data_IF_151439529977
#
_entry.id   IF_151439529977
#
_cell.length_a   1.000
_cell.length_b   1.000
_cell.length_c   1.000
_cell.angle_alpha   90.00
_cell.angle_beta   90.00
_cell.angle_gamma   90.00
#
_symmetry.space_group_name_H-M   'P 1'
#
loop_
_entity.id
_entity.type
_entity.pdbx_description
1 polymer ?
#
# COMPACT_ATOMS: atom_id res chain seq x y z
N UNK A 1 -10.77 -12.11 -6.46
CA UNK A 1 -10.50 -11.17 -6.88
C UNK A 1 -10.27 -11.29 -8.46
N UNK A 2 -10.16 -9.98 -9.42
CA UNK A 2 -9.73 -10.20 -10.94
C UNK A 2 -9.37 -8.98 -11.15
N UNK A 3 -7.71 -9.65 -11.31
CA UNK A 3 -6.73 -8.35 -11.90
C UNK A 3 -7.13 -8.03 -13.58
N UNK A 4 -7.30 -6.70 -14.09
CA UNK A 4 -6.31 -5.60 -13.08
C UNK A 4 -7.80 -4.60 -12.37
N UNK A 5 -7.52 -4.15 -11.34
CA UNK A 5 -8.55 -3.63 -10.35
C UNK A 5 -8.93 -2.25 -11.44
N UNK A 6 -10.15 -1.67 -12.36
CA UNK A 6 -10.12 -0.88 -12.53
C UNK A 6 -10.87 0.38 -11.85
N UNK A 7 -10.26 1.78 -12.09
CA UNK A 7 -10.56 2.98 -11.48
C UNK A 7 -10.95 3.85 -12.88
N UNK A 8 -11.85 4.97 -12.19
CA UNK A 8 -11.47 6.07 -13.36
C UNK A 8 -10.61 6.08 -13.75
N UNK A 9 -9.62 6.70 -13.79
CA UNK A 9 -8.02 6.80 -13.96
C UNK A 9 -6.85 6.00 -13.82
N UNK A 10 -7.03 4.75 -12.93
CA UNK A 10 -6.24 3.61 -12.83
C UNK A 10 -6.54 2.17 -13.18
N UNK A 11 -5.62 1.68 -13.62
CA UNK A 11 -5.17 0.16 -13.63
C UNK A 11 -4.61 -0.22 -12.56
N UNK A 12 -5.00 -0.78 -11.67
CA UNK A 12 -3.89 -1.79 -10.35
C UNK A 12 -4.28 -3.35 -10.42
N UNK A 13 -3.01 -3.71 -10.29
CA UNK A 13 -2.52 -5.20 -11.09
C UNK A 13 -0.95 -5.30 -9.84
N UNK A 14 -0.72 -6.76 -9.85
CA UNK A 14 0.28 -6.96 -9.17
C UNK A 14 2.05 -6.85 -9.76
N UNK A 15 2.82 -6.23 -9.73
CA UNK A 15 3.78 -5.22 -10.22
C UNK A 15 4.58 -6.92 -10.66
N UNK A 16 5.07 -6.16 -12.13
CA UNK A 16 5.70 -7.36 -12.74
C UNK A 16 6.80 -6.36 -13.26
N UNK A 17 7.64 -7.32 -13.78
CA UNK A 17 8.66 -7.30 -14.60
C UNK A 17 8.72 -5.77 -15.70
N UNK A 18 7.77 -5.40 -16.27
CA UNK A 18 7.89 -4.13 -16.95
C UNK A 18 7.97 -2.98 -15.76
N UNK A 19 7.47 -3.24 -14.75
CA UNK A 19 7.41 -2.40 -13.74
C UNK A 19 8.59 -1.85 -13.10
N UNK A 20 9.43 -2.95 -13.05
CA UNK A 20 10.85 -2.79 -12.40
C UNK A 20 11.40 -1.23 -12.08
N UNK A 21 11.73 -0.61 -13.47
CA UNK A 21 12.51 0.29 -13.51
C UNK A 21 12.01 1.48 -12.54
N UNK A 22 10.60 1.49 -13.17
CA UNK A 22 9.92 2.65 -12.45
C UNK A 22 9.49 1.99 -10.82
N UNK A 23 9.32 1.36 -10.49
CA UNK A 23 9.52 0.96 -9.08
C UNK A 23 10.71 1.03 -8.34
N UNK A 24 11.37 0.34 -8.99
CA UNK A 24 12.93 1.32 -7.88
C UNK A 24 13.47 2.37 -8.25
N UNK A 25 13.15 2.99 -9.12
CA UNK A 25 12.73 4.65 -9.49
C UNK A 25 12.67 5.84 -8.02
N UNK A 26 10.93 5.34 -7.99
CA UNK A 26 10.52 6.17 -7.16
C UNK A 26 10.97 5.94 -5.94
N UNK A 27 11.28 4.72 -5.88
CA UNK A 27 11.65 4.41 -3.65
C UNK A 27 13.38 4.94 -3.83
N UNK A 28 13.87 5.39 -4.58
CA UNK A 28 15.55 5.69 -4.66
C UNK A 28 14.64 7.55 -4.01
N UNK A 29 14.08 7.57 -4.33
CA UNK A 29 13.70 9.30 -3.71
C UNK A 29 13.56 9.31 -2.06
N UNK A 30 14.80 10.51 -1.34
CA UNK A 30 14.74 10.04 -0.29
C UNK A 30 13.53 10.69 0.59
N UNK A 31 12.53 11.51 -0.32
CA UNK A 31 11.16 12.28 0.35
C UNK A 31 10.38 10.93 0.94
N UNK A 32 10.60 9.78 -0.20
CA UNK A 32 9.39 8.80 -0.30
C UNK A 32 10.04 7.59 0.54
N UNK A 33 11.31 7.37 0.55
CA UNK A 33 11.91 6.35 1.60
C UNK A 33 12.05 6.83 2.77
N UNK A 34 11.45 8.17 3.41
CA UNK A 34 11.67 8.77 4.60
C UNK A 34 10.57 8.00 5.48
N UNK A 35 9.38 7.30 5.39
CA UNK A 35 8.70 7.00 6.24
C UNK A 35 8.26 5.11 5.71
N UNK A 36 9.26 5.08 4.64
CA UNK A 36 9.20 3.34 4.39
C UNK A 36 9.93 3.03 4.94
N UNK A 37 9.90 1.31 5.14
CA UNK A 37 11.09 0.16 5.54
C UNK A 37 11.81 0.27 4.95
N UNK A 38 12.73 0.96 3.67
CA UNK A 38 13.66 0.50 2.70
C UNK A 38 14.15 2.29 2.71
N UNK A 39 15.17 2.35 2.07
CA UNK A 39 16.13 3.04 2.08
C UNK A 39 16.28 3.67 0.73
N UNK A 40 16.51 4.97 0.55
CA UNK A 40 17.05 5.35 -0.98
C UNK A 40 18.34 4.69 -1.47
N UNK A 41 19.08 3.91 -1.27
CA UNK A 41 19.83 2.93 -2.15
C UNK A 41 19.14 1.43 -2.51
N UNK A 42 17.61 1.66 -2.47
CA UNK A 42 16.77 0.77 -2.84
C UNK A 42 17.08 0.21 -4.23
N UNK A 43 18.43 -1.11 -4.25
CA UNK A 43 19.05 -1.68 -5.96
C UNK A 43 17.38 -1.99 -6.51
N UNK A 44 17.89 -2.24 -7.84
CA UNK A 44 17.29 -3.19 -8.79
C UNK A 44 17.08 -4.65 -8.31
N UNK A 45 18.03 -5.01 -7.65
CA UNK A 45 18.44 -6.38 -7.75
C UNK A 45 16.88 -6.79 -6.14
N UNK A 46 16.67 -5.97 -5.58
CA UNK A 46 15.81 -6.15 -4.53
C UNK A 46 14.92 -5.72 -5.06
N UNK A 47 14.31 -5.33 -5.92
CA UNK A 47 12.95 -4.65 -6.69
C UNK A 47 12.20 -6.25 -7.77
N UNK A 48 13.93 -6.61 -8.23
CA UNK A 48 13.43 -7.81 -8.63
C UNK A 48 12.90 -9.08 -8.11
N UNK A 49 13.76 -9.51 -6.96
CA UNK A 49 13.27 -10.22 -5.62
C UNK A 49 12.06 -9.85 -5.42
N UNK A 50 11.56 -8.95 -4.94
CA UNK A 50 10.46 -8.20 -4.61
C UNK A 50 9.21 -8.87 -5.76
N UNK A 51 9.43 -8.58 -6.73
CA UNK A 51 8.50 -8.55 -7.61
C UNK A 51 8.44 -10.47 -8.11
N UNK A 52 9.67 -11.49 -8.23
CA UNK A 52 9.71 -12.73 -8.28
C UNK A 52 9.32 -13.47 -7.14
N UNK A 53 9.30 -12.91 -6.03
CA UNK A 53 8.35 -13.53 -4.52
C UNK A 53 6.89 -13.54 -4.84
N UNK A 54 5.83 -12.85 -5.68
CA UNK A 54 4.92 -12.82 -5.59
C UNK A 54 4.32 -13.97 -6.58
N UNK A 55 5.05 -14.41 -7.58
CA UNK A 55 4.88 -15.43 -7.85
C UNK A 55 3.57 -15.70 -8.77
N UNK A 56 3.00 -14.14 -9.32
CA UNK A 56 1.39 -14.63 -10.01
C UNK A 56 0.32 -14.38 -8.94
N UNK A 57 0.78 -14.08 -7.14
CA UNK A 57 -0.80 -14.16 -6.60
C UNK A 57 -1.58 -12.83 -7.04
N UNK A 58 -2.81 -13.70 -6.57
CA UNK A 58 -4.26 -12.56 -7.30
C UNK A 58 -4.12 -12.31 -5.61
N UNK A 59 -4.03 -12.55 -4.30
CA UNK A 59 -4.45 -12.26 -3.31
C UNK A 59 -2.97 -12.85 -2.29
N UNK A 60 -2.09 -11.92 -1.06
CA UNK A 60 -1.40 -12.47 -0.64
C UNK A 60 -1.62 -13.46 0.25
N UNK A 61 -0.89 -14.73 0.91
CA UNK A 61 -0.97 -15.74 1.68
C UNK A 61 -1.42 -14.90 2.99
N UNK A 62 -1.67 -16.26 4.22
CA UNK A 62 -1.33 -15.62 5.31
C UNK A 62 -0.25 -15.41 5.75
N UNK A 63 0.23 -13.64 6.19
CA UNK A 63 1.54 -13.59 6.43
C UNK A 63 2.15 -12.99 5.30
N UNK A 64 1.84 -12.88 4.26
CA UNK A 64 2.51 -12.45 3.36
C UNK A 64 2.17 -11.38 2.75
N UNK A 65 2.84 -10.50 1.73
CA UNK A 65 2.43 -9.51 1.08
C UNK A 65 2.69 -9.31 -0.52
N UNK A 66 1.68 -8.30 -1.06
CA UNK A 66 1.53 -8.51 -2.30
C UNK A 66 1.88 -6.78 -2.75
N UNK A 67 2.67 -6.48 -3.64
CA UNK A 67 2.29 -5.23 -4.34
C UNK A 67 1.97 -4.91 -5.64
N UNK A 68 0.48 -4.19 -5.13
CA UNK A 68 0.20 -3.67 -6.55
C UNK A 68 0.17 -2.59 -6.98
N UNK A 69 0.85 -2.49 -8.18
CA UNK A 69 1.03 -1.30 -9.36
C UNK A 69 -0.23 -0.35 -9.22
N UNK A 70 0.03 0.77 -9.21
CA UNK A 70 -0.99 1.68 -9.90
C UNK A 70 -0.28 2.26 -11.16
N UNK A 71 -0.85 2.31 -12.32
CA UNK A 71 -0.90 2.32 -13.87
C UNK A 71 -1.92 3.53 -14.00
N UNK A 72 -1.37 4.69 -14.90
CA UNK A 72 -2.07 5.85 -15.49
C UNK A 72 -2.69 5.58 -16.69
N UNK A 73 -4.32 4.70 -16.57
CA UNK A 73 -4.45 4.79 -18.61
C UNK A 73 -4.34 5.48 -19.63
N UNK A 74 -3.94 6.53 -19.12
CA UNK A 74 -3.44 7.48 -20.18
C UNK A 74 -2.42 7.00 -20.99
N UNK A 75 -1.29 6.63 -20.15
CA UNK A 75 -0.15 6.53 -20.25
C UNK A 75 0.48 5.17 -20.27
N UNK A 76 -0.11 4.60 -19.60
CA UNK A 76 0.34 3.18 -18.71
C UNK A 76 1.54 3.46 -17.55
N UNK A 77 1.87 4.23 -17.25
CA UNK A 77 2.65 4.42 -16.25
C UNK A 77 2.46 4.05 -15.56
N UNK A 78 3.51 3.89 -14.66
CA UNK A 78 3.54 2.94 -12.90
C UNK A 78 4.01 4.22 -12.05
N UNK A 79 3.09 4.71 -11.48
CA UNK A 79 2.79 5.87 -10.30
C UNK A 79 3.27 5.86 -9.26
N UNK A 80 2.99 4.54 -8.39
CA UNK A 80 2.97 3.92 -7.42
C UNK A 80 2.30 2.90 -6.75
N UNK A 81 2.53 2.61 -5.61
CA UNK A 81 1.89 1.00 -5.28
C UNK A 81 1.12 1.03 -4.23
N UNK A 82 0.51 -0.15 -4.40
CA UNK A 82 -0.41 -0.65 -3.12
C UNK A 82 -0.02 -2.01 -2.13
N UNK A 83 0.41 -2.21 -0.94
CA UNK A 83 1.17 -2.87 -0.45
C UNK A 83 -0.75 -3.46 0.19
N UNK A 84 -0.32 -4.85 0.22
CA UNK A 84 -1.62 -5.52 0.40
C UNK A 84 -0.91 -7.14 1.59
N UNK A 85 -1.25 -7.12 2.37
CA UNK A 85 -0.93 -7.55 3.60
C UNK A 85 -2.22 -8.43 3.75
N UNK A 86 -2.06 -10.04 3.97
CA UNK A 86 -3.02 -10.66 4.98
C UNK A 86 -2.44 -11.36 6.01
N UNK A 87 -3.56 -10.55 6.68
CA UNK A 87 -2.96 -11.42 8.80
C UNK A 87 -3.12 -12.60 9.30
N UNK A 88 -2.34 -13.02 9.36
CA UNK A 88 -2.18 -14.82 9.54
C UNK A 88 -3.25 -14.85 10.82
N UNK A 89 -3.09 -14.52 11.90
CA UNK A 89 -3.97 -15.04 12.88
C UNK A 89 -5.71 -14.15 13.14
N UNK A 90 -5.92 -13.35 11.95
CA UNK A 90 -7.32 -12.87 11.39
C UNK A 90 -7.34 -13.48 10.27
N UNK A 91 -8.32 -13.79 9.95
CA UNK A 91 -8.51 -14.62 8.40
C UNK A 91 -9.68 -13.46 7.66
N UNK A 92 -10.04 -12.29 8.15
CA UNK A 92 -10.92 -11.49 7.77
C UNK A 92 -10.19 -9.78 8.00
N UNK A 93 -9.23 -10.21 8.14
CA UNK A 93 -8.32 -8.85 8.76
C UNK A 93 -6.96 -8.28 7.35
N UNK A 94 -7.09 -7.64 6.58
CA UNK A 94 -6.19 -7.11 5.80
C UNK A 94 -5.22 -5.80 6.06
N UNK A 95 -4.14 -5.90 6.00
CA UNK A 95 -3.48 -4.42 5.97
C UNK A 95 -3.12 -3.69 5.02
N UNK A 96 -3.35 -2.77 4.68
CA UNK A 96 -2.87 -1.86 3.27
C UNK A 96 -1.40 -0.67 3.82
N UNK A 97 -0.78 -0.70 2.96
CA UNK A 97 0.10 0.59 2.70
C UNK A 97 0.10 1.13 1.54
N UNK A 98 0.57 2.31 1.06
CA UNK A 98 0.55 2.87 -0.27
C UNK A 98 1.54 3.92 -0.49
N UNK A 99 2.34 4.02 -1.67
CA UNK A 99 3.53 4.71 -2.05
C UNK A 99 3.56 5.46 -3.44
N UNK A 100 3.11 7.04 -3.60
CA UNK A 100 3.17 7.58 -4.45
C UNK A 100 4.35 8.43 -5.05
N UNK A 101 4.54 7.99 -6.37
CA UNK A 101 5.91 8.88 -6.62
C UNK A 101 5.66 9.98 -6.64
N UNK A 102 6.27 10.43 -6.22
CA UNK A 102 6.54 11.96 -5.77
C UNK A 102 5.34 12.96 -7.01
N UNK A 103 6.16 12.95 -8.81
CA UNK A 103 5.29 13.72 -9.85
C UNK A 103 4.13 13.56 -9.81
N UNK A 104 3.56 12.73 -8.71
CA UNK A 104 2.04 12.20 -9.39
C UNK A 104 0.97 12.46 -8.08
N UNK A 105 1.67 12.98 -6.24
CA UNK A 105 1.52 13.15 -5.53
C UNK A 105 0.18 14.51 -5.74
N UNK A 106 -0.73 14.27 -4.63
CA UNK A 106 -1.52 15.39 -4.59
C UNK A 106 -2.63 15.34 -5.62
N UNK A 107 -2.71 14.39 -6.06
CA UNK A 107 -3.79 14.27 -7.35
C UNK A 107 -5.21 12.97 -7.03
N UNK A 108 -4.74 12.73 -5.80
CA UNK A 108 -5.90 11.63 -5.21
C UNK A 108 -5.85 9.97 -5.79
N UNK A 109 -4.91 10.28 -6.58
CA UNK A 109 -4.72 8.61 -6.91
C UNK A 109 -4.55 7.37 -6.34
N UNK A 110 -3.95 7.63 -4.82
CA UNK A 110 -3.84 7.09 -3.60
C UNK A 110 -5.27 6.70 -3.08
N UNK A 111 -5.93 7.65 -2.54
CA UNK A 111 -7.49 7.39 -2.28
C UNK A 111 -8.01 6.77 -3.53
N UNK A 112 -8.28 7.11 -4.66
CA UNK A 112 -9.02 6.17 -5.42
C UNK A 112 -8.68 4.98 -5.76
N UNK A 113 -7.41 4.71 -5.90
CA UNK A 113 -6.73 3.12 -5.72
C UNK A 113 -6.96 2.81 -4.57
N UNK A 114 -7.00 2.67 -3.28
CA UNK A 114 -7.03 2.28 -1.71
C UNK A 114 -8.59 2.04 -1.47
N UNK A 115 -9.88 3.05 -2.03
CA UNK A 115 -11.22 2.49 -2.36
C UNK A 115 -11.28 1.79 -3.13
N UNK A 116 -10.70 1.53 -4.29
CA UNK A 116 -11.06 0.75 -5.27
C UNK A 116 -10.60 -0.99 -4.52
N UNK A 117 -9.58 -1.08 -4.02
CA UNK A 117 -9.00 -2.33 -3.46
C UNK A 117 -9.81 -2.74 -2.25
N UNK A 118 -9.80 -1.50 -1.51
CA UNK A 118 -10.81 -1.79 0.07
C UNK A 118 -12.00 -2.24 -0.48
N UNK A 119 -13.63 -1.78 -1.31
CA UNK A 119 -13.92 -2.31 -2.33
C UNK A 119 -14.07 -3.94 -2.60
N UNK A 120 -12.77 -4.14 -3.63
CA UNK A 120 -12.92 -5.62 -3.66
C UNK A 120 -12.52 -6.52 -3.05
N UNK A 121 -11.62 -5.87 -2.36
CA UNK A 121 -11.60 -7.07 -0.90
C UNK A 121 -12.40 -7.89 0.13
N UNK A 122 -13.80 -6.46 0.18
CA UNK A 122 -14.70 -6.73 1.29
C UNK A 122 -15.85 -7.49 0.38
N UNK A 123 -15.98 -7.48 -1.01
CA UNK A 123 -17.12 -8.01 -2.35
C UNK A 123 -16.31 -9.38 -2.51
N UNK A 124 -15.02 -9.91 -2.40
CA UNK A 124 -14.50 -10.87 -3.02
C UNK A 124 -14.01 -11.59 -1.55
N UNK A 125 -13.68 -11.26 -0.41
CA UNK A 125 -12.66 -11.83 -0.19
C UNK A 125 -13.39 -11.98 1.39
N UNK A 126 -15.12 -11.46 1.62
CA UNK A 126 -15.33 -10.96 3.53
C UNK A 126 -14.44 -10.21 4.12
N UNK A 127 -13.93 -9.65 3.86
CA UNK A 127 -12.73 -8.68 4.41
C UNK A 127 -13.70 -7.77 5.54
N UNK A 128 -13.41 -8.23 7.04
CA UNK A 128 -14.42 -7.31 7.88
C UNK A 128 -13.79 -6.72 8.36
N UNK A 129 -12.21 -6.44 8.54
CA UNK A 129 -11.16 -5.80 9.02
C UNK A 129 -10.10 -4.66 8.05
N UNK A 130 -10.16 -3.99 7.60
CA UNK A 130 -9.01 -3.19 7.37
C UNK A 130 -7.99 -2.59 8.26
N UNK A 131 -6.74 -2.61 8.76
CA UNK A 131 -5.49 -1.44 8.71
C UNK A 131 -5.10 -1.21 8.19
N UNK A 132 -4.06 0.24 9.47
CA UNK A 132 -3.19 0.61 8.70
C UNK A 132 -2.17 1.34 9.53
N UNK A 133 -1.44 0.99 9.43
CA UNK A 133 -0.34 1.96 10.31
C UNK A 133 0.42 3.37 9.74
N UNK A 134 0.92 4.30 10.46
CA UNK A 134 1.77 5.50 9.59
C UNK A 134 2.64 5.96 10.85
N UNK A 135 3.75 6.70 10.68
CA UNK A 135 4.44 7.52 11.70
C UNK A 135 3.36 8.49 11.32
N UNK A 136 3.67 9.50 12.70
CA UNK A 136 2.97 10.29 13.07
C UNK A 136 3.19 11.83 12.73
N UNK A 137 4.55 11.91 12.18
CA UNK A 137 4.90 12.39 11.15
C UNK A 137 4.56 12.68 10.07
N UNK A 138 3.71 11.86 9.16
CA UNK A 138 3.52 11.51 8.25
C UNK A 138 2.54 11.98 7.90
N UNK A 139 1.78 13.50 7.54
CA UNK A 139 0.71 14.43 7.76
C UNK A 139 -0.08 13.60 6.50
N UNK A 140 0.71 13.30 5.46
CA UNK A 140 0.23 12.77 4.02
C UNK A 140 -1.18 11.35 3.99
N UNK A 141 -0.40 10.83 5.05
CA UNK A 141 -0.35 9.54 5.01
C UNK A 141 -1.32 9.65 6.06
N UNK A 142 -2.17 10.57 6.93
CA UNK A 142 -2.64 10.31 7.87
C UNK A 142 -3.70 11.04 7.54
N UNK A 143 -4.04 11.92 6.99
CA UNK A 143 -4.88 12.47 6.01
C UNK A 143 -5.47 11.51 5.19
N UNK A 144 -5.15 10.48 4.51
CA UNK A 144 -5.15 9.86 3.53
C UNK A 144 -5.99 8.65 3.87
N UNK A 145 -6.07 8.47 5.22
CA UNK A 145 -6.63 7.18 6.16
C UNK A 145 -7.35 7.69 6.77
N UNK A 146 -7.66 9.38 7.02
CA UNK A 146 -9.03 9.91 7.58
C UNK A 146 -9.69 10.01 6.59
N UNK A 147 -9.26 10.23 4.79
CA UNK A 147 -10.13 10.42 3.97
C UNK A 147 -10.86 9.09 2.99
N UNK A 148 -10.33 7.69 3.68
CA UNK A 148 -10.35 6.39 3.12
C UNK A 148 -11.87 6.05 4.75
N UNK A 149 -11.63 6.59 5.56
CA UNK A 149 -12.41 6.52 6.32
C UNK A 149 -12.41 5.28 7.71
N UNK A 150 -10.65 5.33 7.90
CA UNK A 150 -10.43 4.80 9.24
C UNK A 150 -10.09 5.79 10.30
N UNK A 151 -10.31 4.94 11.66
CA UNK A 151 -10.46 5.22 12.59
C UNK A 151 -8.84 4.81 13.46
N UNK A 152 -8.29 5.64 13.86
CA UNK A 152 -6.75 5.77 15.03
C UNK A 152 -7.50 5.37 16.13
N UNK A 153 -6.93 4.41 16.37
CA UNK A 153 -6.86 3.73 17.57
C UNK A 153 -5.64 4.08 18.67
N UNK A 154 -5.68 4.66 19.59
CA UNK A 154 -4.91 5.07 20.28
C UNK A 154 -4.20 4.34 21.35
N UNK A 155 -5.18 3.09 21.87
CA UNK A 155 -4.44 2.41 22.71
C UNK A 155 -3.71 1.03 21.97
N UNK A 156 -3.59 1.26 20.28
CA UNK A 156 -2.63 0.06 19.78
C UNK A 156 -1.64 1.41 18.78
N UNK A 157 -1.26 1.98 19.29
CA UNK A 157 -0.24 2.84 19.00
C UNK A 157 1.12 2.68 19.48
N UNK A 158 1.99 2.30 18.90
CA UNK A 158 3.61 2.22 19.66
C UNK A 158 4.72 3.05 19.01
N UNK A 159 5.71 2.92 20.19
CA UNK A 159 7.28 3.37 19.90
C UNK A 159 8.09 2.33 19.33
N UNK A 160 8.51 2.93 17.72
CA UNK A 160 9.81 1.96 17.67
C UNK A 160 11.04 2.67 17.35
N UNK A 161 12.67 1.94 17.41
CA UNK A 161 13.48 2.74 16.53
C UNK A 161 13.31 2.68 15.05
N UNK A 162 13.18 3.95 14.53
CA UNK A 162 13.04 3.90 13.02
C UNK A 162 14.11 4.45 12.21
N UNK A 163 15.02 3.72 11.26
CA UNK A 163 16.25 4.77 10.82
C UNK A 163 17.20 5.44 11.61
N UNK A 164 17.26 4.99 13.29
CA UNK A 164 17.71 6.01 13.98
C UNK A 164 17.48 6.60 14.72
N UNK A 165 15.81 7.40 14.43
CA UNK A 165 15.24 7.90 15.02
C UNK A 165 14.28 7.08 15.87
N UNK A 166 13.30 7.73 17.56
CA UNK A 166 12.32 7.21 18.18
C UNK A 166 11.63 7.73 17.34
N UNK A 167 10.29 6.87 17.04
CA UNK A 167 9.47 7.67 16.71
C UNK A 167 8.30 6.76 16.74
N UNK A 168 6.92 7.52 17.05
CA UNK A 168 5.45 7.10 17.35
C UNK A 168 5.14 7.02 15.81
N UNK A 169 4.39 5.71 16.04
CA UNK A 169 3.60 4.74 14.72
C UNK A 169 2.18 4.88 15.77
N UNK A 170 1.00 5.39 14.64
CA UNK A 170 0.01 5.59 14.40
C UNK A 170 -0.82 4.05 14.42
N UNK A 171 -1.81 3.77 14.63
CA UNK A 171 -2.69 2.46 14.62
C UNK A 171 -3.96 2.95 13.52
N UNK A 172 -4.32 2.61 13.24
CA UNK A 172 -5.50 2.78 11.99
C UNK A 172 -6.53 1.71 11.56
N UNK A 173 -7.77 1.50 12.05
CA UNK A 173 -8.73 0.28 11.17
C UNK A 173 -9.94 1.40 10.78
N UNK A 174 -10.43 0.15 9.62
CA UNK A 174 -11.49 0.38 9.03
C UNK A 174 -12.48 -0.86 9.46
N UNK A 175 -13.43 -1.09 10.17
CA UNK A 175 -14.60 -2.11 10.00
C UNK A 175 -15.24 -1.63 8.67
N UNK A 176 -15.78 -2.85 8.22
CA UNK A 176 -16.32 -3.16 6.80
C UNK A 176 -17.72 -3.70 7.06
N UNK A 177 -18.51 -3.23 7.20
CA UNK A 177 -20.05 -3.58 7.13
C UNK A 177 -20.53 -4.52 5.87
N UNK A 178 -20.50 -6.22 5.87
CA UNK A 178 -20.77 -7.08 5.07
C UNK A 178 -22.31 -6.97 5.02
N UNK A 179 -22.36 -6.08 3.79
CA UNK A 179 -24.01 -5.90 3.36
C UNK A 179 -24.79 -6.67 2.65
#
# INVERSE_FOLDING_TARGET
MKYPLITKRLSIKPLDQADLEAFVKYRQDPQIARYQSWTPDYSKAQGQKLIDSQGGQIIPKPGDWLQLGMHLHSTLELIGDLALHKIEADEGCFEIGFTVDRRFQGNGYALEAASTLIDALVQNYAALRIIASADERNLASLRLLSKLGFKHDPLRDWEEEFKGENVKVLFFEKLTALS
#
